data_IF_190491317209
#
_entry.id   IF_190491317209
#
_cell.length_a   1.000
_cell.length_b   1.000
_cell.length_c   1.000
_cell.angle_alpha   90.00
_cell.angle_beta   90.00
_cell.angle_gamma   90.00
#
_symmetry.space_group_name_H-M   'P 1'
#
loop_
_entity.id
_entity.type
_entity.pdbx_description
1 polymer ?
#
# COMPACT_ATOMS: atom_id res chain seq x y z
N UNK A 1 -72.28 -24.60 44.69
CA UNK A 1 -72.66 -23.46 44.95
C UNK A 1 -72.88 -23.64 42.99
N UNK A 2 -74.08 -22.86 42.78
CA UNK A 2 -74.18 -22.67 41.50
C UNK A 2 -73.88 -23.44 40.12
N UNK A 3 -74.59 -24.47 39.48
CA UNK A 3 -75.39 -24.25 38.31
C UNK A 3 -74.95 -24.60 36.32
N UNK A 4 -75.52 -25.65 36.44
CA UNK A 4 -75.56 -25.78 35.16
C UNK A 4 -76.66 -25.15 33.92
N UNK A 5 -76.19 -24.99 32.86
CA UNK A 5 -77.16 -25.33 31.76
C UNK A 5 -76.66 -25.19 30.27
N UNK A 6 -77.11 -26.09 29.82
CA UNK A 6 -77.54 -26.15 28.58
C UNK A 6 -76.73 -25.33 26.96
N UNK A 7 -76.08 -26.00 25.88
CA UNK A 7 -76.71 -26.76 24.77
C UNK A 7 -77.81 -26.07 23.87
N UNK A 8 -76.98 -25.84 22.78
CA UNK A 8 -77.59 -26.13 21.30
C UNK A 8 -79.67 -25.92 20.82
N UNK A 9 -79.52 -25.33 19.34
CA UNK A 9 -80.80 -26.00 19.04
C UNK A 9 -80.87 -24.82 17.96
N UNK A 10 -80.34 -24.73 17.00
CA UNK A 10 -81.24 -24.17 15.56
C UNK A 10 -82.88 -23.10 15.69
N UNK A 11 -82.17 -22.46 14.23
CA UNK A 11 -83.65 -22.02 12.97
C UNK A 11 -82.78 -21.18 11.68
N UNK A 12 -83.31 -21.61 10.53
CA UNK A 12 -82.86 -21.07 9.28
C UNK A 12 -84.11 -20.06 9.27
N UNK A 13 -83.47 -18.68 8.04
CA UNK A 13 -84.15 -19.00 6.79
C UNK A 13 -83.30 -17.05 6.37
N UNK A 14 -82.71 -17.84 5.10
CA UNK A 14 -83.12 -16.79 4.20
C UNK A 14 -84.06 -15.63 3.64
N UNK A 15 -84.35 -15.32 2.56
CA UNK A 15 -83.72 -14.12 1.94
C UNK A 15 -83.67 -12.73 1.90
N UNK A 16 -83.16 -11.79 1.40
CA UNK A 16 -83.97 -11.14 0.14
C UNK A 16 -82.90 -9.96 -0.05
N UNK A 17 -82.28 -9.85 -1.38
CA UNK A 17 -81.89 -8.62 -1.97
C UNK A 17 -82.61 -7.48 -1.77
N UNK A 18 -82.35 -6.46 -1.95
CA UNK A 18 -82.46 -5.77 -3.20
C UNK A 18 -83.03 -3.89 -2.79
N UNK A 19 -81.95 -2.92 -3.82
CA UNK A 19 -82.37 -1.51 -4.21
C UNK A 19 -83.35 -0.43 -2.76
N UNK A 20 -82.49 0.82 -2.72
CA UNK A 20 -81.79 1.56 -3.62
C UNK A 20 -81.69 3.15 -3.56
N UNK A 21 -80.95 3.79 -3.44
CA UNK A 21 -80.74 5.04 -3.86
C UNK A 21 -80.71 6.10 -2.38
N UNK A 22 -80.68 7.69 -2.10
CA UNK A 22 -79.60 8.02 -2.85
C UNK A 22 -79.18 9.46 -2.13
N UNK A 23 -78.89 10.15 -1.33
CA UNK A 23 -78.29 11.78 -1.27
C UNK A 23 -79.04 11.93 0.39
N UNK A 24 -78.69 13.02 1.11
CA UNK A 24 -77.52 14.01 1.06
C UNK A 24 -77.08 14.59 1.96
N UNK A 25 -75.63 15.10 2.34
CA UNK A 25 -75.07 15.87 3.44
C UNK A 25 -74.39 15.16 4.16
N UNK A 26 -73.14 15.64 4.99
CA UNK A 26 -72.16 16.84 5.07
C UNK A 26 -70.78 16.44 5.18
N UNK A 27 -69.63 17.10 4.75
CA UNK A 27 -68.79 17.11 5.21
C UNK A 27 -68.14 17.76 6.54
N UNK A 28 -66.99 18.06 7.14
CA UNK A 28 -65.79 17.69 6.36
C UNK A 28 -64.68 17.27 7.31
N UNK A 29 -63.29 16.87 6.88
CA UNK A 29 -61.62 17.33 7.71
C UNK A 29 -61.63 15.55 7.85
N UNK A 30 -59.78 15.16 7.89
CA UNK A 30 -59.15 15.57 7.44
C UNK A 30 -58.07 14.23 6.72
N UNK A 31 -57.26 14.21 5.89
CA UNK A 31 -56.08 14.40 5.51
C UNK A 31 -55.60 12.53 4.96
N UNK A 32 -56.29 12.11 3.70
CA UNK A 32 -55.27 11.50 2.84
C UNK A 32 -55.44 11.52 1.36
N UNK A 33 -54.31 11.69 0.85
CA UNK A 33 -54.23 11.82 -0.24
C UNK A 33 -53.32 11.22 -1.14
N UNK A 34 -53.35 9.97 -1.66
CA UNK A 34 -52.72 9.34 -2.72
C UNK A 34 -52.78 9.72 -3.46
N UNK A 35 -51.70 10.49 -4.08
CA UNK A 35 -51.81 10.82 -5.82
C UNK A 35 -51.16 9.65 -6.69
N UNK A 36 -52.03 8.96 -7.26
CA UNK A 36 -51.44 8.25 -8.43
C UNK A 36 -51.78 8.61 -9.41
N UNK A 37 -51.42 8.43 -10.66
CA UNK A 37 -51.60 8.66 -12.39
C UNK A 37 -50.64 9.81 -12.54
N UNK A 38 -50.15 9.25 -13.81
CA UNK A 38 -50.45 8.76 -15.21
C UNK A 38 -49.51 8.69 -15.81
N UNK A 39 -48.92 7.49 -16.62
CA UNK A 39 -48.01 7.36 -17.71
C UNK A 39 -48.18 8.17 -18.98
N UNK A 40 -46.62 9.02 -19.50
CA UNK A 40 -46.75 8.94 -21.03
C UNK A 40 -45.75 10.18 -21.27
N UNK A 41 -44.79 10.32 -21.93
CA UNK A 41 -44.29 9.54 -23.01
C UNK A 41 -42.47 9.93 -23.25
N UNK A 42 -41.61 9.92 -24.10
CA UNK A 42 -40.35 9.79 -24.21
C UNK A 42 -39.56 10.60 -24.38
N UNK A 43 -38.06 10.68 -24.28
CA UNK A 43 -37.01 11.04 -24.97
C UNK A 43 -36.44 12.57 -24.51
N UNK A 44 -35.61 13.11 -23.35
CA UNK A 44 -34.58 13.90 -23.88
C UNK A 44 -34.36 14.02 -22.24
N UNK A 45 -33.33 13.25 -21.21
CA UNK A 45 -32.03 14.29 -21.25
C UNK A 45 -31.13 12.53 -20.73
N UNK A 46 -30.17 11.83 -21.81
CA UNK A 46 -28.87 11.91 -21.00
C UNK A 46 -28.51 12.93 -20.29
N UNK A 47 -28.93 12.56 -19.22
CA UNK A 47 -28.12 13.51 -17.78
C UNK A 47 -26.81 12.33 -18.06
N UNK A 48 -25.78 13.00 -18.55
CA UNK A 48 -24.27 12.41 -19.38
C UNK A 48 -23.97 11.20 -17.98
N UNK A 49 -24.19 9.83 -17.75
CA UNK A 49 -23.33 8.78 -17.55
C UNK A 49 -22.03 9.65 -17.76
N UNK A 50 -21.39 10.66 -16.94
CA UNK A 50 -19.85 10.79 -16.53
C UNK A 50 -19.34 9.19 -16.37
N UNK A 51 -18.36 9.03 -17.53
CA UNK A 51 -17.54 8.43 -17.70
C UNK A 51 -17.20 7.29 -16.16
N UNK A 52 -17.44 6.17 -15.91
CA UNK A 52 -16.26 5.74 -14.94
C UNK A 52 -14.97 5.79 -15.13
N UNK A 53 -14.54 6.72 -15.12
CA UNK A 53 -12.93 6.65 -14.86
C UNK A 53 -12.38 8.32 -14.30
N UNK A 54 -13.35 9.02 -13.93
CA UNK A 54 -13.03 10.14 -13.26
C UNK A 54 -12.29 9.86 -11.61
N UNK A 55 -11.27 10.69 -11.20
CA UNK A 55 -10.48 10.23 -10.04
C UNK A 55 -11.41 10.79 -8.93
N UNK A 56 -12.73 11.59 -8.81
CA UNK A 56 -13.60 12.12 -8.21
C UNK A 56 -14.26 10.36 -7.82
N UNK A 57 -14.46 10.02 -8.88
CA UNK A 57 -15.49 8.56 -8.20
C UNK A 57 -14.36 7.35 -7.55
N UNK A 58 -12.93 7.71 -7.34
CA UNK A 58 -12.05 6.61 -6.31
C UNK A 58 -12.39 7.71 -4.91
N UNK A 59 -13.02 8.90 -5.02
CA UNK A 59 -13.50 9.52 -3.38
C UNK A 59 -14.55 8.68 -2.63
N UNK A 60 -15.45 8.72 -4.27
CA UNK A 60 -16.94 7.88 -3.58
C UNK A 60 -17.49 6.91 -2.91
N UNK A 61 -16.22 5.72 -3.23
CA UNK A 61 -16.29 4.43 -2.97
C UNK A 61 -16.17 4.78 -1.71
N UNK A 62 -14.98 5.23 -1.30
CA UNK A 62 -14.31 5.43 -0.18
C UNK A 62 -15.47 6.67 1.04
N UNK A 63 -16.25 7.00 0.56
CA UNK A 63 -17.27 7.84 1.24
C UNK A 63 -18.46 7.23 1.74
N UNK A 64 -19.26 6.36 1.18
CA UNK A 64 -20.31 5.31 1.29
C UNK A 64 -19.81 4.33 2.57
N UNK A 65 -19.36 5.10 3.71
CA UNK A 65 -19.92 3.86 4.67
C UNK A 65 -19.77 5.15 6.13
N UNK A 66 -20.09 5.02 7.36
CA UNK A 66 -19.97 5.90 8.66
C UNK A 66 -18.26 5.70 8.86
N UNK A 67 -17.59 6.53 8.77
CA UNK A 67 -15.66 6.99 8.74
C UNK A 67 -15.17 6.90 7.24
N UNK A 68 -15.80 6.71 6.11
CA UNK A 68 -15.42 7.21 5.18
C UNK A 68 -14.27 8.47 4.51
N UNK A 69 -14.68 9.70 4.52
CA UNK A 69 -14.00 10.86 5.04
C UNK A 69 -11.86 10.45 5.65
N UNK A 70 -12.60 10.05 7.09
CA UNK A 70 -11.42 9.81 8.15
C UNK A 70 -10.72 9.08 7.55
N UNK A 71 -10.64 7.94 6.73
CA UNK A 71 -10.17 7.05 5.68
C UNK A 71 -9.08 7.83 4.90
N UNK A 72 -10.07 8.31 3.70
CA UNK A 72 -9.17 9.02 2.95
C UNK A 72 -7.92 10.59 3.46
N UNK A 73 -8.15 11.20 4.61
CA UNK A 73 -7.65 11.54 4.97
C UNK A 73 -6.25 11.32 5.86
N UNK A 74 -6.80 10.14 6.48
CA UNK A 74 -5.06 9.12 6.56
C UNK A 74 -4.46 8.89 5.23
N UNK A 75 -4.88 8.35 4.47
CA UNK A 75 -4.15 8.24 3.20
C UNK A 75 -3.40 8.74 2.34
N UNK A 76 -3.84 10.41 2.32
CA UNK A 76 -3.24 11.83 1.97
C UNK A 76 -2.33 11.69 2.49
N UNK A 77 -2.57 11.92 3.86
CA UNK A 77 -1.32 12.08 5.11
C UNK A 77 -0.65 11.20 5.08
N UNK A 78 -0.86 10.13 5.07
CA UNK A 78 0.16 8.93 4.90
C UNK A 78 1.34 9.20 3.40
N UNK A 79 0.36 9.03 2.07
CA UNK A 79 1.18 9.69 1.02
C UNK A 79 2.13 10.54 1.09
N UNK A 80 1.36 11.95 1.76
CA UNK A 80 2.14 13.16 1.98
C UNK A 80 3.71 12.21 2.99
N UNK A 81 3.61 11.88 4.18
CA UNK A 81 4.50 11.50 5.15
C UNK A 81 5.51 10.52 3.99
N UNK A 82 4.66 10.08 3.56
CA UNK A 82 5.85 9.04 2.63
C UNK A 82 6.87 9.57 1.89
N UNK A 83 5.97 10.44 0.88
CA UNK A 83 6.90 11.01 -0.21
C UNK A 83 7.87 12.16 -0.27
N UNK A 84 7.73 12.90 1.57
CA UNK A 84 8.36 13.74 1.78
C UNK A 84 9.62 12.96 2.96
N UNK A 85 9.53 12.20 3.66
CA UNK A 85 10.62 11.48 3.80
C UNK A 85 11.31 10.68 2.94
N UNK A 86 10.92 9.79 1.78
CA UNK A 86 11.72 9.57 0.74
C UNK A 86 12.63 10.30 0.37
N UNK A 87 12.17 11.53 0.17
CA UNK A 87 13.29 13.24 -0.48
C UNK A 87 14.18 12.71 0.73
N UNK A 88 13.55 13.20 1.46
CA UNK A 88 14.63 13.69 3.22
C UNK A 88 16.09 12.24 3.25
N UNK A 89 15.21 11.04 3.16
CA UNK A 89 15.94 9.98 3.15
C UNK A 89 17.62 9.79 1.94
N UNK A 90 16.86 10.04 0.85
CA UNK A 90 17.32 9.85 -0.12
C UNK A 90 18.69 10.84 -0.37
N UNK A 91 18.27 12.43 -0.13
CA UNK A 91 19.19 13.47 -0.25
C UNK A 91 19.95 13.62 1.15
N UNK A 92 19.37 13.21 2.54
CA UNK A 92 20.72 12.73 3.57
C UNK A 92 21.69 11.77 3.41
N UNK A 93 21.43 10.92 2.36
CA UNK A 93 22.38 9.42 2.40
C UNK A 93 23.09 9.73 1.33
N UNK A 94 22.65 10.51 -0.17
CA UNK A 94 23.73 11.03 -1.24
C UNK A 94 24.37 12.09 -0.54
N UNK A 95 24.10 13.26 0.64
CA UNK A 95 24.66 14.55 1.02
C UNK A 95 25.87 13.58 1.84
N UNK A 96 25.38 12.71 2.78
CA UNK A 96 26.43 11.94 3.92
C UNK A 96 27.75 11.59 2.93
N UNK A 97 27.57 10.92 1.68
CA UNK A 97 28.51 10.04 1.15
C UNK A 97 29.32 10.46 0.37
N UNK A 98 28.77 11.81 -0.56
CA UNK A 98 29.16 12.38 -1.58
C UNK A 98 29.78 14.10 -1.14
N UNK A 99 28.71 14.69 -0.32
CA UNK A 99 29.27 15.97 -0.02
C UNK A 99 29.97 16.01 1.12
N UNK A 100 29.96 15.51 2.36
CA UNK A 100 30.13 15.19 3.42
C UNK A 100 31.73 13.95 3.50
N UNK A 101 32.04 13.56 2.39
CA UNK A 101 32.77 12.58 1.98
C UNK A 101 33.18 11.18 2.49
N UNK A 102 31.51 10.91 3.67
CA UNK A 102 31.35 9.68 4.50
C UNK A 102 30.87 8.41 3.75
N UNK A 103 31.99 7.82 2.25
CA UNK A 103 31.60 7.06 2.03
C UNK A 103 31.27 5.65 2.31
N UNK A 104 30.58 5.66 3.35
CA UNK A 104 30.21 4.49 3.94
C UNK A 104 28.62 3.55 3.83
N UNK A 105 28.51 2.96 2.35
CA UNK A 105 27.30 2.90 1.95
C UNK A 105 26.80 1.97 2.82
N UNK A 106 27.35 0.39 3.08
CA UNK A 106 26.91 -0.83 4.03
C UNK A 106 26.47 0.17 5.73
N UNK A 107 27.06 0.41 5.72
CA UNK A 107 27.50 1.26 7.45
C UNK A 107 26.31 2.08 7.40
N UNK A 108 26.11 2.93 6.39
CA UNK A 108 24.88 3.76 6.52
C UNK A 108 23.81 2.97 6.18
N UNK A 109 23.58 1.97 5.15
CA UNK A 109 22.53 0.90 5.71
C UNK A 109 22.13 0.17 6.77
N UNK A 110 23.23 0.01 7.09
CA UNK A 110 23.18 -0.76 8.92
C UNK A 110 22.19 -0.06 10.01
N UNK A 111 23.33 1.09 9.68
CA UNK A 111 22.53 2.35 11.08
C UNK A 111 20.72 2.28 10.81
N UNK A 112 20.52 3.01 9.22
CA UNK A 112 19.31 3.14 8.95
C UNK A 112 18.23 1.68 8.91
N UNK A 113 18.90 0.89 8.49
CA UNK A 113 17.62 -0.47 8.50
C UNK A 113 17.61 -1.08 9.76
N UNK A 114 18.84 -0.99 10.36
CA UNK A 114 18.85 -1.37 11.94
C UNK A 114 17.74 -0.52 12.67
N UNK A 115 17.83 0.70 12.42
CA UNK A 115 16.83 1.43 13.16
C UNK A 115 15.27 1.55 13.47
N UNK A 116 15.02 0.58 12.27
CA UNK A 116 13.78 -0.03 12.41
C UNK A 116 13.18 -0.39 13.30
N UNK A 117 13.82 -1.16 14.26
CA UNK A 117 13.38 -1.87 15.71
C UNK A 117 12.76 -0.67 16.35
N UNK A 118 12.88 0.06 15.94
CA UNK A 118 11.95 1.83 17.16
C UNK A 118 10.29 1.99 16.45
N UNK A 119 10.28 1.38 15.44
CA UNK A 119 9.04 1.16 14.98
C UNK A 119 7.84 0.71 15.75
N UNK A 120 8.06 -0.43 16.55
CA UNK A 120 7.65 -1.04 17.20
C UNK A 120 7.30 -0.85 18.41
N UNK A 121 8.14 0.07 19.28
CA UNK A 121 8.04 0.92 20.14
C UNK A 121 7.28 2.22 19.79
N UNK A 122 7.62 2.63 18.91
CA UNK A 122 6.79 3.68 18.47
C UNK A 122 5.02 3.43 18.59
N UNK A 123 5.07 2.23 17.65
CA UNK A 123 3.60 1.91 17.83
C UNK A 123 3.09 1.75 18.88
N UNK A 124 3.61 1.26 20.39
CA UNK A 124 3.19 0.95 21.29
C UNK A 124 2.75 2.82 22.42
N UNK A 125 3.83 3.33 21.86
CA UNK A 125 3.75 4.98 22.45
C UNK A 125 2.81 5.53 21.85
N UNK A 126 2.32 4.96 20.50
CA UNK A 126 1.35 5.76 19.70
C UNK A 126 -0.37 5.14 20.48
N UNK A 127 -0.15 3.63 20.70
CA UNK A 127 -1.42 3.07 21.09
C UNK A 127 -1.62 3.46 22.57
N UNK A 128 -0.70 3.47 23.46
CA UNK A 128 -0.82 3.55 24.76
C UNK A 128 -1.06 5.35 24.98
N UNK A 129 -0.92 6.40 24.36
CA UNK A 129 -1.53 7.63 24.03
C UNK A 129 -2.99 7.68 23.67
N UNK A 130 -3.84 6.82 23.00
CA UNK A 130 -4.88 6.92 22.83
C UNK A 130 -5.64 5.75 23.72
N UNK A 131 -5.05 4.99 24.40
CA UNK A 131 -5.25 4.31 25.34
C UNK A 131 -4.90 4.75 26.94
N UNK A 132 -4.86 5.80 26.80
CA UNK A 132 -4.19 6.89 28.30
C UNK A 132 -4.78 6.36 29.53
N UNK A 133 -6.27 6.00 29.86
CA UNK A 133 -6.75 5.68 30.76
C UNK A 133 -6.93 3.92 30.91
N UNK A 134 -6.00 2.58 30.17
CA UNK A 134 -6.09 1.36 30.81
C UNK A 134 -4.65 1.23 31.56
N UNK A 135 -4.83 0.11 32.71
CA UNK A 135 -3.51 0.00 32.91
C UNK A 135 -2.31 -0.97 32.29
N UNK A 136 -1.06 -0.69 32.61
CA UNK A 136 0.01 -1.53 31.63
C UNK A 136 0.14 -2.99 31.71
N UNK A 137 -0.56 -3.79 32.43
CA UNK A 137 -0.35 -5.33 32.52
C UNK A 137 -1.64 -5.45 31.54
N UNK A 138 -2.78 -4.88 31.35
CA UNK A 138 -4.13 -5.24 30.23
C UNK A 138 -3.62 -4.71 28.74
N UNK A 139 -2.96 -3.51 29.07
CA UNK A 139 -2.89 -3.15 27.69
C UNK A 139 -1.21 -3.80 26.66
N UNK A 140 -0.41 -4.65 27.39
CA UNK A 140 0.40 -5.55 26.98
C UNK A 140 0.28 -7.04 26.63
N UNK A 141 -0.81 -7.19 27.56
CA UNK A 141 -1.84 -8.21 27.46
C UNK A 141 -2.80 -8.24 26.03
N UNK A 142 -3.31 -7.35 25.79
CA UNK A 142 -4.34 -7.27 24.87
C UNK A 142 -3.47 -6.88 23.64
N UNK A 143 -1.72 -6.40 23.88
CA UNK A 143 -1.58 -5.75 22.32
C UNK A 143 -0.61 -7.36 21.58
N UNK A 144 -0.04 -7.69 22.93
CA UNK A 144 0.48 -9.08 22.58
C UNK A 144 -0.45 -10.33 22.20
N UNK A 145 -1.67 -10.52 22.84
CA UNK A 145 -2.91 -11.11 22.48
C UNK A 145 -3.34 -11.21 21.48
N UNK A 146 -3.32 -10.08 20.08
CA UNK A 146 -4.27 -9.27 19.14
C UNK A 146 -2.59 -9.84 18.00
N UNK A 147 -1.01 -9.64 18.74
CA UNK A 147 0.01 -9.64 17.54
C UNK A 147 0.02 -10.90 17.64
N UNK A 148 0.02 -11.73 18.22
CA UNK A 148 -0.34 -13.52 18.24
C UNK A 148 -1.44 -13.84 17.10
N UNK A 149 -2.13 -13.63 17.89
CA UNK A 149 -3.77 -14.10 16.77
C UNK A 149 -3.11 -13.04 15.37
N UNK A 150 -3.29 -12.61 15.22
CA UNK A 150 -2.66 -11.96 13.67
C UNK A 150 -1.33 -12.62 12.76
N UNK A 151 -0.67 -13.41 14.12
CA UNK A 151 0.83 -13.89 13.24
C UNK A 151 -0.02 -14.98 12.69
N UNK A 152 -0.92 -15.43 13.80
CA UNK A 152 -1.49 -17.08 13.23
C UNK A 152 -2.46 -16.90 12.09
N UNK A 153 -3.11 -16.08 11.74
CA UNK A 153 -3.84 -15.47 10.51
C UNK A 153 -2.63 -15.20 9.67
N UNK A 154 -1.88 -14.53 9.69
CA UNK A 154 -0.73 -14.74 8.16
C UNK A 154 -0.25 -16.07 8.35
N UNK A 155 0.05 -17.17 8.95
CA UNK A 155 0.71 -18.54 9.41
C UNK A 155 -0.07 -19.19 8.43
N UNK A 156 -1.64 -19.23 8.22
CA UNK A 156 -2.72 -20.04 7.65
C UNK A 156 -3.66 -19.25 6.74
N UNK A 157 -3.17 -17.79 6.67
CA UNK A 157 -3.90 -16.90 5.92
C UNK A 157 -5.79 -17.24 5.32
N UNK A 158 -6.33 -17.40 6.96
CA UNK A 158 -7.78 -17.23 7.10
C UNK A 158 -7.72 -16.45 8.50
N UNK A 159 -8.93 -15.84 8.01
CA UNK A 159 -9.43 -15.16 9.83
C UNK A 159 -10.06 -16.40 10.99
N UNK A 160 -10.75 -17.69 10.01
CA UNK A 160 -11.30 -18.50 10.75
C UNK A 160 -10.63 -19.85 10.83
N UNK A 161 -9.77 -19.65 12.32
CA UNK A 161 -9.01 -20.55 12.81
C UNK A 161 -9.56 -21.63 13.22
N UNK A 162 -9.10 -23.06 12.88
CA UNK A 162 -9.15 -24.14 14.33
C UNK A 162 -8.78 -23.97 15.62
N UNK A 163 -9.92 -24.85 16.42
CA UNK A 163 -9.33 -25.30 17.84
C UNK A 163 -7.46 -25.47 17.91
N UNK A 164 -6.75 -26.45 16.83
CA UNK A 164 -5.75 -26.97 16.53
C UNK A 164 -4.63 -25.35 16.11
N UNK A 165 -5.48 -24.78 15.76
CA UNK A 165 -4.62 -24.25 14.75
C UNK A 165 -4.21 -22.95 15.86
N UNK A 166 -5.24 -22.79 16.66
CA UNK A 166 -5.25 -21.69 18.17
C UNK A 166 -3.98 -21.82 18.81
N UNK A 167 -4.32 -23.03 19.09
CA UNK A 167 -3.36 -23.58 20.12
C UNK A 167 -2.04 -23.73 19.66
N UNK A 168 -1.35 -23.96 18.70
CA UNK A 168 -0.45 -23.75 17.88
C UNK A 168 0.43 -22.51 18.22
N UNK A 169 1.70 -22.17 18.18
CA UNK A 169 2.21 -20.81 18.81
C UNK A 169 3.10 -20.38 16.84
N UNK A 170 2.48 -19.15 16.39
CA UNK A 170 2.94 -18.76 14.90
C UNK A 170 4.28 -18.08 14.97
N UNK A 171 5.61 -18.40 16.40
CA UNK A 171 6.56 -17.81 16.37
C UNK A 171 7.57 -18.56 15.39
N UNK A 172 7.49 -19.69 15.17
CA UNK A 172 8.87 -20.54 14.41
C UNK A 172 8.65 -20.08 12.93
N UNK A 173 7.40 -19.80 12.70
CA UNK A 173 6.99 -19.45 11.09
C UNK A 173 7.29 -17.67 10.74
N UNK A 174 6.79 -16.78 12.19
CA UNK A 174 7.10 -15.26 11.94
C UNK A 174 8.74 -15.34 11.79
N UNK A 175 9.69 -16.02 13.06
CA UNK A 175 10.83 -15.94 12.96
C UNK A 175 11.53 -16.31 11.43
N UNK A 176 11.19 -17.29 10.85
CA UNK A 176 11.42 -17.67 9.40
C UNK A 176 11.11 -16.57 8.44
N UNK A 177 9.97 -16.38 8.28
CA UNK A 177 9.35 -15.22 7.01
C UNK A 177 9.97 -13.94 7.49
N UNK A 178 10.03 -13.32 8.73
CA UNK A 178 10.77 -12.06 9.11
C UNK A 178 12.20 -12.03 8.89
N UNK A 179 13.31 -13.28 8.75
CA UNK A 179 14.74 -13.15 8.67
C UNK A 179 14.92 -13.36 6.94
N UNK A 180 13.84 -13.72 6.37
CA UNK A 180 13.73 -14.21 4.61
C UNK A 180 13.50 -12.28 4.15
N UNK A 181 12.68 -11.84 5.00
CA UNK A 181 12.24 -10.61 4.39
C UNK A 181 13.10 -9.77 4.81
N UNK A 182 14.47 -9.64 6.13
CA UNK A 182 15.42 -8.70 6.37
C UNK A 182 16.22 -8.96 5.23
N UNK A 183 16.78 -10.62 4.95
CA UNK A 183 17.37 -10.98 4.18
C UNK A 183 17.26 -10.30 2.38
N UNK A 184 16.17 -10.72 1.93
CA UNK A 184 15.30 -9.81 0.65
C UNK A 184 15.68 -8.23 0.59
N UNK A 185 15.16 -7.58 1.76
CA UNK A 185 15.91 -6.09 1.64
C UNK A 185 16.47 -6.08 1.93
N UNK A 186 17.40 -6.06 2.94
CA UNK A 186 18.98 -5.82 2.83
C UNK A 186 19.79 -5.69 1.60
N UNK A 187 19.67 -7.34 1.19
CA UNK A 187 20.46 -7.36 -0.33
C UNK A 187 20.29 -6.58 -1.50
N UNK A 188 18.69 -6.15 -1.54
CA UNK A 188 17.69 -4.92 -2.24
C UNK A 188 18.79 -3.68 -1.96
N UNK A 189 18.77 -3.27 -1.08
CA UNK A 189 18.94 -2.35 -0.38
C UNK A 189 20.61 -1.95 -0.48
N UNK A 190 21.83 -2.53 -0.06
CA UNK A 190 22.87 -2.59 -0.47
C UNK A 190 23.18 -2.04 -1.59
N UNK A 191 22.52 -2.68 -2.85
CA UNK A 191 22.99 -2.02 -4.07
C UNK A 191 22.32 -0.36 -4.44
N UNK A 192 21.40 -0.48 -3.73
CA UNK A 192 21.14 1.36 -3.66
C UNK A 192 21.28 2.18 -3.04
N UNK A 193 22.19 1.57 -1.59
CA UNK A 193 23.24 2.35 -0.99
C UNK A 193 24.82 2.70 -1.90
N UNK A 194 25.24 1.74 -2.44
CA UNK A 194 26.05 1.63 -3.43
C UNK A 194 26.13 3.04 -4.13
N UNK A 195 25.08 2.96 -5.12
CA UNK A 195 24.79 3.65 -5.94
C UNK A 195 24.54 4.80 -6.07
N UNK A 196 23.96 5.43 -4.55
CA UNK A 196 23.87 6.51 -3.96
C UNK A 196 24.99 7.49 -4.38
N UNK A 197 26.28 7.01 -4.25
CA UNK A 197 27.43 8.16 -4.48
C UNK A 197 27.91 7.42 -5.36
N UNK A 198 27.37 7.20 -6.91
CA UNK A 198 27.95 6.60 -8.34
C UNK A 198 26.64 7.46 -9.41
N UNK A 199 25.80 8.16 -8.77
CA UNK A 199 24.69 8.35 -9.56
C UNK A 199 23.98 9.53 -9.05
N UNK A 200 23.16 10.48 -9.65
CA UNK A 200 22.17 11.64 -9.07
C UNK A 200 21.02 11.03 -8.40
N UNK A 201 20.34 11.90 -7.31
CA UNK A 201 19.23 11.18 -6.25
C UNK A 201 18.17 11.64 -7.11
N UNK A 202 17.84 11.98 -8.24
CA UNK A 202 16.75 11.98 -9.32
C UNK A 202 16.87 10.50 -10.13
N UNK A 203 17.99 10.02 -10.65
CA UNK A 203 18.05 8.87 -11.25
C UNK A 203 18.30 7.80 -10.48
N UNK A 204 18.42 7.79 -9.17
CA UNK A 204 18.46 6.64 -8.10
C UNK A 204 16.99 6.68 -8.12
N UNK A 205 16.58 7.29 -7.81
CA UNK A 205 14.79 7.68 -7.35
C UNK A 205 14.21 7.09 -8.29
N UNK A 206 14.24 7.24 -9.48
CA UNK A 206 13.52 7.32 -10.46
C UNK A 206 13.65 5.61 -10.97
N UNK A 207 14.75 5.17 -11.15
CA UNK A 207 14.86 3.83 -11.02
C UNK A 207 14.77 2.79 -10.37
N UNK A 208 14.64 3.38 -9.04
CA UNK A 208 14.33 2.36 -8.29
C UNK A 208 13.28 2.28 -7.94
N UNK A 209 12.55 3.40 -8.58
CA UNK A 209 10.27 2.96 -8.27
C UNK A 209 10.43 2.09 -9.40
N UNK A 210 10.98 1.72 -10.40
CA UNK A 210 10.56 0.68 -10.96
C UNK A 210 10.52 -0.82 -10.16
N UNK A 211 10.77 -0.83 -9.14
CA UNK A 211 10.41 -2.02 -8.53
C UNK A 211 8.88 -2.10 -7.95
N UNK A 212 8.09 -1.47 -7.76
CA UNK A 212 7.09 -1.87 -8.33
C UNK A 212 6.40 -2.36 -9.78
N UNK A 213 7.00 -2.04 -10.54
CA UNK A 213 6.54 -2.80 -11.88
C UNK A 213 7.10 -4.04 -11.74
N UNK A 214 8.36 -4.42 -11.39
CA UNK A 214 8.96 -5.26 -11.41
C UNK A 214 8.12 -6.32 -10.12
N UNK A 215 7.07 -6.15 -9.03
CA UNK A 215 6.88 -6.77 -8.32
C UNK A 215 5.56 -7.29 -8.97
N UNK A 216 4.86 -6.65 -9.78
CA UNK A 216 3.84 -6.99 -10.96
C UNK A 216 4.65 -8.01 -11.31
N UNK A 217 5.24 -8.16 -12.28
CA UNK A 217 6.25 -9.51 -13.18
C UNK A 217 6.62 -10.79 -11.90
N UNK A 218 7.22 -10.56 -10.97
CA UNK A 218 6.96 -11.40 -9.78
C UNK A 218 5.88 -12.07 -9.49
N UNK A 219 4.29 -10.79 -9.44
CA UNK A 219 3.34 -11.75 -8.91
C UNK A 219 2.98 -12.59 -9.93
N UNK A 220 3.00 -12.04 -11.33
CA UNK A 220 2.52 -12.86 -12.21
C UNK A 220 3.07 -14.54 -12.44
N UNK A 221 4.98 -14.33 -12.20
CA UNK A 221 5.33 -15.26 -12.22
C UNK A 221 5.18 -16.36 -10.69
N UNK A 222 5.54 -15.94 -9.65
CA UNK A 222 4.96 -16.55 -8.38
C UNK A 222 3.82 -16.35 -7.73
N UNK A 223 3.16 -15.78 -8.08
CA UNK A 223 1.57 -15.63 -7.31
C UNK A 223 0.75 -16.45 -8.54
N UNK A 224 0.98 -16.50 -9.87
CA UNK A 224 0.10 -17.35 -11.18
C UNK A 224 -0.45 -15.86 -11.27
N UNK A 225 -1.12 -14.93 -11.21
CA UNK A 225 -1.91 -14.01 -11.99
C UNK A 225 -1.82 -13.55 -13.11
N UNK A 226 -3.02 -13.71 -13.64
CA UNK A 226 -3.23 -13.74 -15.39
C UNK A 226 -2.97 -12.58 -15.51
N UNK A 227 -1.83 -12.50 -16.82
CA UNK A 227 -1.46 -11.28 -17.72
C UNK A 227 -2.49 -10.72 -18.30
N UNK A 228 -2.19 -9.17 -18.15
CA UNK A 228 -3.05 -7.97 -18.70
C UNK A 228 -1.97 -7.50 -19.44
N UNK A 229 -2.19 -7.25 -21.01
CA UNK A 229 -1.83 -6.65 -22.02
C UNK A 229 -1.01 -5.16 -21.60
N UNK A 230 -1.93 -4.53 -20.87
CA UNK A 230 -1.83 -3.14 -20.37
C UNK A 230 -0.69 -3.05 -19.49
N UNK A 231 -0.59 -4.01 -18.40
CA UNK A 231 0.29 -3.94 -17.51
C UNK A 231 1.46 -4.53 -18.32
N UNK A 232 1.71 -5.43 -18.78
CA UNK A 232 3.01 -5.81 -19.65
C UNK A 232 3.57 -4.83 -20.66
N UNK A 233 2.15 -3.92 -21.30
CA UNK A 233 3.18 -2.25 -21.92
C UNK A 233 3.56 -1.75 -20.93
N UNK A 234 3.22 -1.41 -19.80
CA UNK A 234 3.91 -0.56 -18.58
C UNK A 234 4.74 -1.08 -18.10
N UNK A 235 5.16 -2.38 -18.21
CA UNK A 235 6.65 -3.38 -18.25
C UNK A 235 7.36 -2.89 -18.98
N UNK A 236 7.14 -2.66 -20.13
CA UNK A 236 8.04 -2.40 -21.61
C UNK A 236 8.61 -0.92 -21.60
N UNK A 237 7.81 -0.26 -21.15
CA UNK A 237 7.59 0.99 -21.18
C UNK A 237 8.30 1.47 -20.23
N UNK A 238 8.67 1.19 -18.65
CA UNK A 238 9.72 1.45 -17.40
C UNK A 238 11.26 1.12 -17.92
N UNK A 239 11.30 -0.42 -18.31
CA UNK A 239 12.52 -0.84 -18.74
C UNK A 239 12.91 0.41 -19.85
N UNK A 240 12.35 0.95 -20.86
CA UNK A 240 12.43 1.73 -21.92
C UNK A 240 13.54 2.99 -21.11
N UNK A 241 12.44 3.41 -20.24
CA UNK A 241 12.49 4.82 -19.38
C UNK A 241 13.54 4.94 -18.37
N UNK A 242 14.22 3.38 -18.01
CA UNK A 242 15.17 2.95 -17.30
C UNK A 242 16.82 3.36 -18.57
N UNK A 243 16.44 2.44 -19.50
CA UNK A 243 17.65 1.97 -19.97
C UNK A 243 17.90 3.77 -20.88
N UNK A 244 16.60 4.88 -20.99
CA UNK A 244 16.86 5.82 -21.34
C UNK A 244 17.90 7.04 -20.30
N UNK A 245 17.52 6.59 -19.00
CA UNK A 245 18.10 7.32 -17.90
C UNK A 245 19.82 6.71 -17.53
N UNK A 246 19.41 6.11 -17.84
CA UNK A 246 21.30 5.09 -17.81
C UNK A 246 21.82 5.21 -19.01
N UNK A 247 21.31 5.46 -20.17
CA UNK A 247 22.37 5.59 -21.45
C UNK A 247 22.59 6.94 -22.50
N UNK A 248 21.30 7.53 -21.53
CA UNK A 248 20.86 8.69 -22.60
C UNK A 248 21.58 10.29 -22.39
N UNK A 249 23.03 9.95 -21.55
CA UNK A 249 23.66 11.28 -21.08
C UNK A 249 24.70 11.18 -22.23
N UNK A 250 25.03 12.48 -22.90
CA UNK A 250 26.22 12.50 -24.45
C UNK A 250 27.75 12.11 -24.09
N UNK A 251 27.93 11.38 -24.03
CA UNK A 251 29.73 11.33 -24.25
C UNK A 251 30.49 12.12 -24.91
N UNK A 252 29.91 13.34 -25.27
CA UNK A 252 30.50 13.95 -26.15
C UNK A 252 31.17 15.22 -25.04
N UNK A 253 32.16 15.23 -24.18
CA UNK A 253 32.75 15.80 -23.15
C UNK A 253 34.23 15.22 -23.08
N UNK A 254 34.72 16.64 -21.53
CA UNK A 254 36.13 16.31 -21.71
C UNK A 254 36.52 14.98 -20.48
N UNK A 255 37.89 14.23 -20.47
CA UNK A 255 38.09 12.98 -20.32
C UNK A 255 37.33 12.98 -18.87
N UNK A 256 37.17 14.12 -17.98
CA UNK A 256 37.05 14.04 -16.76
C UNK A 256 35.11 13.54 -16.46
N UNK A 257 34.53 14.47 -18.01
CA UNK A 257 33.40 14.23 -17.83
C UNK A 257 32.70 12.50 -18.41
N UNK A 258 33.91 11.77 -19.10
CA UNK A 258 33.77 10.83 -19.46
C UNK A 258 33.91 9.81 -18.43
N UNK A 259 34.46 9.82 -17.81
CA UNK A 259 34.48 9.04 -16.13
C UNK A 259 33.53 9.28 -15.31
N UNK A 260 32.63 10.23 -15.13
CA UNK A 260 31.93 10.32 -14.20
C UNK A 260 30.25 9.96 -15.10
N UNK A 261 30.43 9.94 -16.83
CA UNK A 261 29.19 9.78 -17.30
C UNK A 261 29.21 7.96 -17.15
N UNK A 262 30.32 7.67 -16.81
CA UNK A 262 30.86 5.67 -16.88
C UNK A 262 30.70 5.25 -15.50
N UNK A 263 30.65 6.43 -14.30
CA UNK A 263 30.69 5.69 -12.67
C UNK A 263 29.19 6.03 -12.69
N UNK A 264 28.27 7.24 -13.30
CA UNK A 264 26.61 7.22 -13.03
C UNK A 264 26.03 6.18 -13.84
N UNK A 265 26.39 5.56 -15.07
CA UNK A 265 26.14 4.30 -15.75
C UNK A 265 26.44 3.16 -14.74
N UNK A 266 27.03 2.97 -14.23
CA UNK A 266 27.18 1.98 -13.72
C UNK A 266 26.85 1.75 -11.98
N UNK A 267 26.36 3.10 -11.48
CA UNK A 267 25.12 3.33 -10.70
C UNK A 267 24.00 3.18 -10.84
N UNK A 268 23.42 3.27 -11.90
CA UNK A 268 22.30 3.25 -12.92
C UNK A 268 22.20 1.84 -13.11
N UNK A 269 22.78 1.73 -13.63
CA UNK A 269 22.45 -0.34 -14.01
C UNK A 269 22.42 -1.30 -12.25
N UNK A 270 23.34 -0.56 -11.62
CA UNK A 270 23.77 -1.14 -9.46
C UNK A 270 22.16 -1.27 -9.26
N UNK A 271 21.48 0.32 -9.42
CA UNK A 271 20.24 0.38 -8.79
C UNK A 271 19.33 -0.44 -9.30
N UNK A 272 18.93 -0.40 -10.76
CA UNK A 272 18.29 -1.28 -11.54
C UNK A 272 18.10 -2.88 -10.88
N UNK A 273 19.50 -3.24 -11.31
CA UNK A 273 19.42 -4.88 -10.25
C UNK A 273 18.41 -4.26 -9.31
N UNK A 274 18.90 -3.61 -8.04
CA UNK A 274 17.95 -2.95 -6.84
C UNK A 274 17.08 -3.58 -7.17
N UNK A 275 16.34 -2.22 -7.96
CA UNK A 275 15.03 -2.46 -8.46
C UNK A 275 14.31 -3.97 -8.71
N UNK A 276 14.81 -4.62 -9.15
CA UNK A 276 14.04 -6.24 -9.31
C UNK A 276 14.14 -6.73 -8.09
N UNK A 277 15.84 -6.79 -7.17
CA UNK A 277 15.51 -7.46 -5.82
C UNK A 277 14.38 -6.83 -5.04
N UNK A 278 14.22 -5.71 -5.03
CA UNK A 278 13.44 -5.21 -4.25
C UNK A 278 11.87 -5.05 -4.51
N UNK A 279 11.70 -5.52 -5.88
CA UNK A 279 10.25 -6.06 -6.42
C UNK A 279 10.51 -7.19 -6.00
N UNK A 280 11.17 -7.97 -6.06
CA UNK A 280 11.08 -9.64 -5.35
C UNK A 280 10.68 -9.83 -4.05
N UNK A 281 11.29 -8.41 -3.26
CA UNK A 281 11.06 -8.15 -1.41
C UNK A 281 9.56 -8.37 -1.24
N UNK A 282 9.43 -7.40 -2.72
CA UNK A 282 7.46 -6.44 -2.55
C UNK A 282 6.44 -7.94 -2.78
N UNK A 283 6.89 -8.84 -3.58
CA UNK A 283 6.45 -10.08 -3.80
C UNK A 283 6.15 -11.36 -2.48
N UNK A 284 7.25 -11.10 -2.06
CA UNK A 284 7.83 -12.00 -1.04
C UNK A 284 6.96 -11.46 0.39
N UNK A 285 7.61 -10.31 0.67
CA UNK A 285 5.80 -9.55 1.86
C UNK A 285 4.89 -10.03 1.17
N UNK A 286 4.30 -9.76 0.95
CA UNK A 286 2.47 -10.48 -0.01
C UNK A 286 2.22 -11.44 -0.01
N UNK A 287 3.06 -12.10 0.05
CA UNK A 287 2.97 -13.85 -0.08
C UNK A 287 2.70 -14.30 1.15
N UNK A 288 3.70 -13.65 2.00
CA UNK A 288 4.29 -14.57 3.56
C UNK A 288 4.06 -13.48 4.86
N UNK A 289 3.72 -12.31 4.43
CA UNK A 289 3.99 -11.48 5.76
C UNK A 289 2.34 -10.64 5.51
N UNK A 290 1.65 -10.63 4.32
CA UNK A 290 0.20 -9.62 4.37
C UNK A 290 -0.62 -10.64 5.08
N UNK A 291 -1.68 -10.23 5.57
CA UNK A 291 -3.16 -10.81 6.00
C UNK A 291 -3.70 -10.78 4.98
N UNK A 292 -4.94 -12.41 4.79
CA UNK A 292 -6.01 -12.13 4.18
C UNK A 292 -6.64 -11.12 3.90
N UNK A 293 -7.25 -10.94 2.33
CA UNK A 293 -7.81 -9.89 2.06
C UNK A 293 -9.33 -9.30 3.05
N UNK A 294 -9.41 -10.73 3.87
CA UNK A 294 -10.90 -10.45 4.94
C UNK A 294 -10.58 -9.42 6.01
N UNK A 295 -9.28 -9.31 6.31
CA UNK A 295 -8.59 -8.85 7.52
C UNK A 295 -9.32 -7.33 7.51
N UNK A 296 -9.43 -6.76 8.92
CA UNK A 296 -9.26 -5.16 8.74
C UNK A 296 -7.91 -4.29 8.42
N UNK A 297 -8.49 -3.47 7.89
CA UNK A 297 -7.22 -2.64 7.49
C UNK A 297 -6.49 -2.25 9.07
N UNK A 298 -6.92 -1.88 10.31
CA UNK A 298 -6.34 -1.35 11.04
C UNK A 298 -5.45 -2.67 11.91
N UNK A 299 -5.67 -3.67 11.71
CA UNK A 299 -5.17 -5.26 12.30
C UNK A 299 -3.63 -5.59 10.94
N UNK A 300 -3.50 -4.95 9.99
CA UNK A 300 -3.05 -4.83 8.58
C UNK A 300 -2.09 -3.67 9.09
N UNK A 301 -2.08 -2.75 9.29
CA UNK A 301 -1.50 -1.30 9.73
C UNK A 301 -0.58 -2.01 10.99
N UNK A 302 -0.79 -2.26 11.71
CA UNK A 302 -0.29 -2.90 13.45
C UNK A 302 0.76 -3.79 13.08
N UNK A 303 0.59 -5.23 12.17
CA UNK A 303 1.36 -6.05 11.64
C UNK A 303 2.29 -5.59 11.11
N UNK A 304 2.12 -5.32 9.82
CA UNK A 304 2.83 -4.61 9.07
C UNK A 304 4.00 -3.70 9.65
N UNK A 305 3.88 -2.73 10.34
CA UNK A 305 4.55 -2.37 11.62
C UNK A 305 5.45 -2.99 12.14
N UNK A 306 5.12 -3.89 12.65
CA UNK A 306 5.85 -4.70 13.82
C UNK A 306 6.46 -5.55 12.67
N UNK A 307 6.20 -5.93 11.84
CA UNK A 307 7.45 -6.69 10.47
C UNK A 307 8.36 -6.10 9.99
N UNK A 308 8.00 -5.17 9.88
CA UNK A 308 9.07 -4.14 9.50
C UNK A 308 10.06 -3.38 10.89
N UNK A 309 9.66 -3.55 11.89
CA UNK A 309 9.97 -3.38 13.40
C UNK A 309 11.16 -4.63 13.41
N UNK A 310 10.41 -5.92 12.96
CA UNK A 310 11.19 -7.38 13.43
C UNK A 310 12.32 -7.57 12.33
N UNK A 311 12.48 -6.81 10.95
CA UNK A 311 13.25 -6.39 10.20
C UNK A 311 14.64 -6.05 10.64
N UNK A 312 14.18 -4.38 11.30
CA UNK A 312 15.12 -3.57 11.99
C UNK A 312 15.79 -4.82 12.89
N UNK A 313 14.93 -5.54 13.88
CA UNK A 313 15.92 -6.40 14.56
C UNK A 313 16.84 -7.58 14.23
N UNK A 314 16.63 -8.14 13.08
CA UNK A 314 17.07 -9.02 12.41
C UNK A 314 18.44 -8.26 12.09
N UNK A 315 18.28 -7.40 11.30
CA UNK A 315 19.36 -6.45 10.61
C UNK A 315 20.48 -5.99 11.43
N UNK A 316 19.73 -5.54 12.64
CA UNK A 316 21.33 -5.11 14.03
C UNK A 316 21.31 -6.34 14.26
N UNK A 317 21.11 -7.59 13.98
CA UNK A 317 21.57 -9.10 14.83
C UNK A 317 22.39 -9.55 13.80
N UNK A 318 22.08 -9.73 12.81
CA UNK A 318 22.92 -10.31 11.54
C UNK A 318 23.83 -9.72 10.36
N UNK A 319 23.14 -8.43 9.90
CA UNK A 319 23.58 -7.91 9.23
C UNK A 319 24.74 -6.64 9.90
N UNK A 320 25.37 -6.79 10.90
CA UNK A 320 26.79 -6.25 11.71
C UNK A 320 27.79 -7.49 11.60
N UNK A 321 27.47 -8.54 10.81
CA UNK A 321 28.43 -9.69 10.61
C UNK A 321 29.36 -9.25 9.63
N UNK A 322 28.92 -8.46 8.30
CA UNK A 322 29.82 -8.23 7.39
C UNK A 322 30.72 -7.37 7.71
N UNK A 323 30.28 -6.28 8.52
CA UNK A 323 31.11 -4.92 8.82
C UNK A 323 32.65 -5.42 9.29
N UNK A 324 32.84 -6.12 10.38
CA UNK A 324 34.25 -6.91 10.37
C UNK A 324 34.90 -7.07 8.99
N UNK A 325 33.83 -7.98 8.32
CA UNK A 325 35.21 -8.81 7.17
C UNK A 325 34.95 -7.03 5.77
N UNK A 326 34.06 -6.47 6.19
CA UNK A 326 34.47 -5.46 4.95
C UNK A 326 35.98 -4.37 5.12
N UNK A 327 35.74 -3.91 6.60
CA UNK A 327 36.85 -3.38 7.33
C UNK A 327 38.34 -4.13 7.01
N UNK A 328 38.14 -5.80 7.24
CA UNK A 328 39.95 -5.96 7.15
C UNK A 328 39.97 -6.87 6.14
N UNK A 329 39.25 -6.48 4.95
CA UNK A 329 39.41 -6.48 3.25
C UNK A 329 39.43 -5.46 2.82
N UNK A 330 39.38 -4.13 3.71
CA UNK A 330 39.93 -2.92 3.27
C UNK A 330 38.73 -2.28 1.90
N UNK A 331 37.61 -2.93 1.83
CA UNK A 331 36.21 -2.85 0.75
C UNK A 331 35.68 -1.54 1.68
N UNK A 332 35.28 -1.66 2.70
CA UNK A 332 34.43 -0.45 3.48
C UNK A 332 35.02 -0.28 5.28
N UNK A 333 36.27 0.36 4.92
CA UNK A 333 37.03 0.47 6.60
C UNK A 333 36.07 1.34 7.11
N UNK A 334 35.29 0.70 8.60
CA UNK A 334 35.06 1.39 9.05
C UNK A 334 35.56 2.64 9.94
N UNK A 335 35.45 3.57 9.80
CA UNK A 335 35.43 4.73 10.55
C UNK A 335 33.93 5.94 10.90
N UNK A 336 34.23 6.43 12.56
CA UNK A 336 33.50 7.18 12.79
C UNK A 336 33.28 8.07 12.31
N UNK A 337 31.63 9.02 11.68
CA UNK A 337 31.55 9.67 10.95
C UNK A 337 31.60 11.38 11.70
N UNK A 338 32.10 11.95 10.83
CA UNK A 338 32.30 13.41 11.52
C UNK A 338 30.79 13.89 12.72
N UNK A 339 30.33 15.09 13.11
CA UNK A 339 29.22 15.09 13.54
C UNK A 339 28.15 15.61 12.58
N UNK A 340 28.84 16.27 11.56
CA UNK A 340 27.75 16.33 10.28
C UNK A 340 26.87 15.33 9.90
N UNK A 341 28.00 14.38 9.88
CA UNK A 341 27.84 12.79 8.79
C UNK A 341 26.47 12.17 9.88
N UNK A 342 27.20 12.30 11.19
CA UNK A 342 26.19 11.52 12.07
C UNK A 342 25.12 12.09 12.37
N UNK A 343 24.58 13.40 11.99
CA UNK A 343 23.53 14.46 12.13
C UNK A 343 22.54 13.86 11.09
N UNK A 344 23.01 14.07 9.60
CA UNK A 344 22.52 13.81 8.65
C UNK A 344 22.30 12.01 8.53
N UNK A 345 22.90 11.76 8.98
CA UNK A 345 23.38 9.78 8.76
C UNK A 345 21.77 9.50 9.93
N UNK A 346 21.23 10.08 11.24
CA UNK A 346 20.50 10.18 11.98
C UNK A 346 19.21 10.49 11.20
N UNK A 347 19.03 11.70 10.75
CA UNK A 347 17.79 12.55 10.13
C UNK A 347 17.54 11.34 8.96
N UNK A 348 18.47 10.92 7.84
CA UNK A 348 17.77 9.57 6.79
C UNK A 348 17.61 8.50 7.25
N UNK A 349 17.92 7.98 8.77
CA UNK A 349 17.77 7.03 9.45
C UNK A 349 15.99 6.95 9.95
N UNK A 350 15.98 8.71 10.58
CA UNK A 350 14.52 8.38 11.14
C UNK A 350 13.60 8.85 9.68
N UNK A 351 14.07 9.44 8.65
CA UNK A 351 13.39 9.27 7.23
C UNK A 351 12.84 8.16 7.04
N UNK A 352 13.72 6.76 7.19
CA UNK A 352 13.64 6.03 6.38
C UNK A 352 12.66 5.43 7.20
N UNK A 353 12.57 5.25 8.57
CA UNK A 353 11.63 4.88 10.03
C UNK A 353 10.68 5.29 9.16
N UNK A 354 10.31 6.81 9.06
CA UNK A 354 8.79 7.46 8.47
C UNK A 354 8.57 6.63 7.16
N UNK A 355 9.09 6.73 6.13
CA UNK A 355 9.02 6.46 4.92
C UNK A 355 8.48 5.06 4.94
N UNK A 356 8.90 3.69 5.58
CA UNK A 356 8.78 2.44 5.76
C UNK A 356 7.46 1.94 6.55
N UNK A 357 7.34 3.46 7.70
CA UNK A 357 5.96 2.73 8.57
C UNK A 357 4.90 3.66 7.53
N UNK A 358 5.17 4.55 6.96
CA UNK A 358 4.19 5.29 6.31
C UNK A 358 3.63 4.62 4.44
N UNK A 359 4.76 4.22 3.82
CA UNK A 359 4.15 2.90 3.11
C UNK A 359 3.92 1.38 3.44
N UNK A 360 4.29 1.25 4.14
CA UNK A 360 3.71 -0.44 4.25
C UNK A 360 2.17 0.01 4.91
N UNK A 361 1.34 0.77 5.85
CA UNK A 361 0.70 1.26 6.42
C UNK A 361 -0.46 1.82 4.75
N UNK A 362 -0.11 2.64 3.97
CA UNK A 362 -0.75 2.72 2.60
C UNK A 362 -0.94 1.70 2.21
N UNK A 363 0.19 0.51 2.08
CA UNK A 363 -0.15 -0.61 1.13
C UNK A 363 -1.10 -1.54 1.78
N UNK A 364 -1.39 -1.38 3.17
CA UNK A 364 -2.19 -2.32 3.72
C UNK A 364 -3.85 -1.67 4.07
N UNK A 365 -3.50 -0.20 4.02
CA UNK A 365 -4.77 0.89 3.89
C UNK A 365 -5.71 0.93 2.34
N UNK A 366 -5.15 1.10 1.45
CA UNK A 366 -5.45 1.56 -0.14
C UNK A 366 -5.21 0.57 -0.98
N UNK A 367 -5.82 0.64 -1.92
CA UNK A 367 -5.78 -0.29 -3.62
C UNK A 367 -3.89 0.10 -3.47
N UNK A 368 -3.42 -0.94 -4.31
CA UNK A 368 -2.12 -0.45 -4.95
C UNK A 368 -1.55 0.39 -5.40
N UNK A 369 -2.64 1.48 -6.12
CA UNK A 369 -3.03 2.14 -6.72
C UNK A 369 -2.27 3.23 -6.12
N UNK A 370 -2.96 3.79 -5.00
CA UNK A 370 -2.37 4.81 -4.18
C UNK A 370 -1.03 4.81 -3.66
N UNK A 371 -0.45 3.36 -3.48
CA UNK A 371 0.80 3.34 -2.70
C UNK A 371 1.92 3.95 -4.01
N UNK A 372 1.47 3.71 -5.41
CA UNK A 372 1.91 3.76 -6.39
C UNK A 372 2.19 5.38 -6.95
N UNK A 373 0.40 5.95 -6.72
CA UNK A 373 0.96 7.79 -6.62
C UNK A 373 1.79 8.09 -5.51
N UNK A 374 1.41 7.68 -4.29
CA UNK A 374 2.71 7.80 -3.72
C UNK A 374 4.43 7.73 -3.37
N UNK A 375 4.46 7.00 -4.90
CA UNK A 375 6.14 6.55 -4.86
C UNK A 375 6.36 7.63 -6.45
N UNK A 376 5.39 7.65 -7.28
CA UNK A 376 5.33 9.14 -8.81
C UNK A 376 5.71 10.04 -7.84
N UNK A 377 4.74 10.55 -6.88
CA UNK A 377 5.25 12.35 -6.05
C UNK A 377 6.72 11.89 -5.60
N UNK A 378 6.89 10.79 -5.18
CA UNK A 378 8.32 10.91 -4.85
C UNK A 378 9.46 11.48 -5.86
N UNK A 379 9.46 10.82 -7.30
CA UNK A 379 10.56 10.67 -8.17
C UNK A 379 10.14 12.11 -8.99
N UNK A 380 9.08 13.39 -8.34
CA UNK A 380 8.70 14.55 -8.86
C UNK A 380 9.90 15.39 -7.93
N UNK A 381 9.42 15.01 -6.88
CA UNK A 381 9.61 15.71 -5.33
C UNK A 381 11.28 15.53 -4.99
N UNK A 382 12.20 14.58 -5.29
CA UNK A 382 13.65 14.44 -5.52
C UNK A 382 14.14 15.01 -6.79
N UNK A 383 13.37 14.92 -8.08
CA UNK A 383 13.65 15.52 -9.27
C UNK A 383 13.93 17.33 -8.70
N UNK A 384 12.63 17.60 -8.21
CA UNK A 384 12.58 19.05 -8.20
C UNK A 384 13.69 19.70 -6.95
N UNK A 385 13.80 18.68 -6.00
CA UNK A 385 15.33 19.14 -4.97
C UNK A 385 16.03 19.01 -5.58
N UNK A 386 16.81 18.08 -6.50
CA UNK A 386 18.05 17.98 -7.21
C UNK A 386 18.20 19.54 -8.43
N UNK A 387 17.44 19.38 -8.78
CA UNK A 387 16.72 20.99 -9.63
C UNK A 387 17.17 22.28 -9.22
N UNK A 388 16.23 22.57 -7.53
CA UNK A 388 16.54 23.69 -7.08
C UNK A 388 17.72 23.98 -6.36
N UNK A 389 18.60 22.84 -5.44
CA UNK A 389 19.13 23.28 -4.20
C UNK A 389 20.33 22.39 -4.68
N UNK A 390 20.84 21.17 -5.41
CA UNK A 390 22.10 20.65 -5.92
C UNK A 390 22.46 21.21 -7.07
N UNK A 391 21.89 22.04 -7.74
CA UNK A 391 22.14 22.75 -9.36
C UNK A 391 23.05 21.57 -10.28
N UNK A 392 22.76 19.97 -10.27
CA UNK A 392 22.82 19.39 -11.12
C UNK A 392 21.62 20.03 -12.26
N UNK A 393 22.51 19.73 -13.30
CA UNK A 393 21.44 19.68 -14.64
C UNK A 393 20.97 18.70 -15.18
N UNK A 394 19.22 18.58 -14.91
CA UNK A 394 18.61 17.74 -15.09
C UNK A 394 18.54 17.31 -17.09
N UNK A 395 19.33 16.51 -17.01
CA UNK A 395 19.73 15.88 -18.64
C UNK A 395 18.31 15.35 -19.20
N UNK A 396 18.41 15.79 -20.71
CA UNK A 396 17.11 15.54 -21.11
C UNK A 396 16.94 14.06 -21.16
N UNK A 397 18.06 13.28 -21.04
CA UNK A 397 17.64 11.63 -20.60
C UNK A 397 17.08 11.45 -19.32
N UNK A 398 17.11 11.88 -18.23
CA UNK A 398 16.57 11.64 -17.21
C UNK A 398 15.46 12.37 -16.86
N UNK A 399 14.83 13.51 -17.96
CA UNK A 399 13.27 14.02 -17.74
C UNK A 399 12.88 13.52 -18.22
N UNK A 400 13.14 12.42 -19.38
CA UNK A 400 12.55 11.84 -20.74
C UNK A 400 11.87 10.56 -20.10
N UNK A 401 13.20 9.75 -19.53
CA UNK A 401 12.88 8.60 -19.14
C UNK A 401 12.61 8.55 -17.39
N UNK A 402 12.43 9.56 -16.94
CA UNK A 402 11.49 9.62 -15.47
C UNK A 402 10.09 10.15 -16.14
N UNK A 403 10.02 10.61 -17.43
CA UNK A 403 8.31 11.01 -17.64
C UNK A 403 7.54 9.60 -18.16
N UNK A 404 8.63 8.57 -18.64
CA UNK A 404 8.16 7.18 -19.45
C UNK A 404 7.61 6.48 -18.23
N UNK A 405 9.06 6.78 -16.94
CA UNK A 405 8.44 5.72 -15.76
C UNK A 405 6.84 6.47 -15.44
N UNK A 406 6.69 7.63 -14.86
CA UNK A 406 5.53 8.39 -14.56
C UNK A 406 4.56 7.58 -15.21
N UNK A 407 4.35 7.86 -16.80
CA UNK A 407 3.27 7.32 -17.85
C UNK A 407 3.29 5.58 -17.46
N UNK A 408 4.31 4.44 -17.10
CA UNK A 408 4.23 3.50 -16.73
C UNK A 408 3.45 3.23 -15.64
N UNK A 409 3.53 3.93 -14.54
CA UNK A 409 3.21 4.11 -12.96
C UNK A 409 1.69 4.35 -13.79
N UNK A 410 1.33 5.33 -14.07
CA UNK A 410 0.17 5.66 -14.34
C UNK A 410 -0.58 4.77 -15.28
N UNK A 411 -0.40 3.96 -16.31
CA UNK A 411 -0.62 2.77 -17.18
C UNK A 411 -1.25 1.47 -15.70
N UNK A 412 -0.21 1.43 -15.03
CA UNK A 412 -0.15 0.15 -14.17
C UNK A 412 -1.62 0.42 -13.23
N UNK A 413 -1.55 1.24 -12.86
CA UNK A 413 -2.55 2.04 -11.58
C UNK A 413 -3.89 2.59 -12.20
N UNK A 414 -4.04 2.49 -13.64
CA UNK A 414 -5.42 2.33 -14.27
C UNK A 414 -5.32 0.79 -14.50
N UNK A 415 -4.56 0.08 -14.91
CA UNK A 415 -5.16 -1.04 -14.81
C UNK A 415 -5.49 -1.62 -13.65
N UNK A 416 -4.83 -1.43 -12.47
CA UNK A 416 -5.13 -2.47 -11.26
C UNK A 416 -6.84 -1.60 -10.95
N UNK A 417 -6.86 -0.53 -10.98
CA UNK A 417 -8.10 0.44 -11.19
C UNK A 417 -9.46 -0.60 -11.47
N UNK A 418 -9.23 -0.56 -13.26
CA UNK A 418 -10.40 -1.44 -13.99
C UNK A 418 -10.09 -2.39 -13.03
N UNK A 419 -9.10 -3.43 -12.83
CA UNK A 419 -9.53 -4.87 -12.32
C UNK A 419 -9.96 -4.61 -10.96
N UNK A 420 -9.94 -4.25 -10.34
CA UNK A 420 -10.61 -3.79 -8.64
C UNK A 420 -11.89 -3.17 -8.71
N UNK A 421 -12.35 -2.48 -9.43
CA UNK A 421 -13.84 -1.50 -9.90
C UNK A 421 -14.73 -2.11 -10.96
N UNK A 422 -14.08 -2.11 -11.96
CA UNK A 422 -14.90 -2.37 -13.10
C UNK A 422 -15.49 -3.88 -13.22
N UNK A 423 -14.31 -4.74 -12.73
CA UNK A 423 -15.08 -5.99 -12.85
C UNK A 423 -15.62 -6.66 -12.13
N UNK A 424 -15.78 -6.10 -10.53
CA UNK A 424 -16.16 -6.60 -9.48
C UNK A 424 -18.09 -6.14 -9.70
N UNK A 425 -18.35 -4.97 -11.27
CA UNK A 425 -19.30 -4.18 -11.20
C UNK A 425 -20.15 -5.29 -12.01
N UNK A 426 -19.44 -6.04 -12.69
CA UNK A 426 -20.24 -6.85 -13.96
C UNK A 426 -20.59 -8.56 -12.97
N UNK A 427 -22.05 -8.65 -12.60
CA UNK A 427 -22.79 -9.64 -11.70
C UNK A 427 -22.24 -10.41 -13.16
N UNK A 428 -21.21 -12.13 -12.42
CA UNK A 428 -21.12 -12.92 -13.15
C UNK A 428 -22.26 -13.16 -13.74
N UNK A 429 -22.48 -13.30 -15.00
CA UNK A 429 -24.08 -13.66 -15.47
C UNK A 429 -24.21 -15.53 -15.29
N UNK A 430 -22.78 -16.02 -15.09
CA UNK A 430 -22.81 -17.47 -15.12
C UNK A 430 -23.06 -17.90 -13.59
N UNK A 431 -22.85 -17.24 -12.58
CA UNK A 431 -23.48 -17.64 -11.12
C UNK A 431 -24.65 -17.20 -10.84
N UNK A 432 -25.84 -16.47 -11.68
CA UNK A 432 -26.92 -16.66 -11.53
C UNK A 432 -28.39 -17.49 -11.40
N UNK A 433 -27.68 -18.78 -12.25
CA UNK A 433 -28.03 -20.19 -12.37
C UNK A 433 -27.93 -21.02 -11.67
N UNK A 434 -28.29 -20.72 -10.22
CA UNK A 434 -28.41 -22.55 -9.48
C UNK A 434 -29.29 -21.67 -8.44
N UNK A 435 -30.59 -20.89 -8.31
CA UNK A 435 -31.33 -20.96 -7.03
C UNK A 435 -32.28 -22.28 -7.50
N UNK A 436 -32.11 -23.12 -6.37
CA UNK A 436 -33.05 -24.18 -6.32
C UNK A 436 -34.90 -23.39 -6.30
N UNK A 437 -35.82 -23.61 -7.16
CA UNK A 437 -37.22 -23.17 -7.09
C UNK A 437 -36.93 -24.10 -5.53
N UNK A 438 -37.99 -23.78 -4.31
CA UNK A 438 -38.52 -23.97 -3.18
C UNK A 438 -39.61 -25.18 -3.57
N UNK A 439 -39.17 -26.64 -3.74
CA UNK A 439 -40.31 -27.36 -3.25
C UNK A 439 -41.81 -27.39 -2.17
N UNK A 440 -42.87 -26.76 -2.23
CA UNK A 440 -44.21 -26.58 -1.48
C UNK A 440 -44.45 -27.94 -0.96
#
# INVERSE_FOLDING_TARGET
>A
MSEASQKAGARDATPASSRNKQASETAPEDSWEVEWDVYSDPASSEAEESEPGSPTALFRHTHEGPGGGRRVITAVVLMAIAALSMVGQTEATVYVQRDLGWNKPYLILYLTHGFYFIMWPGLLAFERFQQSGKPWSRFFEDHFFVLRRTAQYVEHQTLDLTSSQTSQSPLPYMLRTCFIQCCALNVAAVTWFIAANMTTPSDLTAINNTSAIFAYVFSVWLLKESMRMTKNIAVVLAVAGVLVISYGNPTEGGADEVVSNKKRLFGNIITAAGAVLFGLYRVLYKLKACLPAEATAEMNITFSVVVGSSIGVFTTLVFWLPLPILHFTGWEVFELPSSAAAFWTAFGAVSSVLFTSAFLSLTALTSPVLSSVAAMLGIFLVALYDAIFTGHDLTKATIGGGFAIIIAFLLLGWSTYQETYVENKTPNEHELTRVPTEEV
#
